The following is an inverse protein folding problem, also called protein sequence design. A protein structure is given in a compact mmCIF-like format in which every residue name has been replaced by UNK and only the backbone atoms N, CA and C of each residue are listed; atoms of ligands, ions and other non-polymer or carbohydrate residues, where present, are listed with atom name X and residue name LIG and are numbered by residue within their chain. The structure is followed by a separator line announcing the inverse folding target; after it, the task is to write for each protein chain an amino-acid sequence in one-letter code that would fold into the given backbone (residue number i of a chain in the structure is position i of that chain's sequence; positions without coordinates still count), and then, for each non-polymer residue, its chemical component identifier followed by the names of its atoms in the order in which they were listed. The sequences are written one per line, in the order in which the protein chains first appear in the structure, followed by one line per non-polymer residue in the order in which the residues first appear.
data_IF_643814300029
#
_entry.id   IF_643814300029
#
_cell.length_a   1.000
_cell.length_b   1.000
_cell.length_c   1.000
_cell.angle_alpha   90.00
_cell.angle_beta   90.00
_cell.angle_gamma   90.00
#
_symmetry.space_group_name_H-M   'P 1'
#
loop_
_entity.id
_entity.type
_entity.pdbx_description
1 polymer ?
#
# COMPACT_ATOMS: atom_id res chain seq x y z
N UNK A 1 -4.30 -7.12 -14.74
CA UNK A 1 -5.07 -6.24 -13.37
C UNK A 1 -4.74 -4.71 -14.02
N UNK A 2 -5.77 -3.85 -14.55
CA UNK A 2 -5.98 -2.45 -15.31
C UNK A 2 -5.71 -1.59 -14.23
N UNK A 3 -4.11 -0.78 -14.20
CA UNK A 3 -3.84 0.71 -14.00
C UNK A 3 -5.02 1.83 -13.95
N UNK A 4 -5.69 1.95 -12.35
CA UNK A 4 -6.82 2.90 -12.39
C UNK A 4 -6.17 4.43 -12.84
N UNK A 5 -7.03 5.12 -13.53
CA UNK A 5 -7.10 6.26 -14.09
C UNK A 5 -7.33 7.37 -12.57
N UNK A 6 -6.67 8.29 -12.42
CA UNK A 6 -6.95 9.51 -11.48
C UNK A 6 -8.10 9.85 -11.67
N UNK A 7 -8.99 9.59 -10.27
CA UNK A 7 -10.19 10.14 -11.00
C UNK A 7 -10.38 11.56 -10.79
N UNK A 8 -9.52 12.53 -10.33
CA UNK A 8 -9.43 13.88 -10.88
C UNK A 8 -9.18 14.15 -12.43
N UNK A 9 -8.08 13.41 -12.41
CA UNK A 9 -6.56 14.23 -13.72
C UNK A 9 -7.30 13.34 -14.73
N UNK A 10 -8.29 12.10 -14.53
CA UNK A 10 -8.07 11.38 -15.73
C UNK A 10 -6.59 10.38 -16.31
N UNK A 11 -5.60 10.38 -15.58
CA UNK A 11 -4.41 9.93 -16.48
C UNK A 11 -4.13 9.04 -15.56
N UNK A 12 -2.67 8.24 -15.98
CA UNK A 12 -2.50 6.97 -15.24
C UNK A 12 -1.87 7.67 -14.34
N UNK A 13 -2.06 6.17 -13.24
CA UNK A 13 -1.10 5.98 -11.76
C UNK A 13 -0.42 5.46 -11.89
N UNK A 14 0.89 6.26 -11.01
CA UNK A 14 1.82 5.31 -10.67
C UNK A 14 1.46 4.30 -9.76
N UNK A 15 1.68 2.57 -9.47
CA UNK A 15 2.07 2.25 -8.32
C UNK A 15 3.26 2.51 -7.56
N UNK A 16 2.99 2.76 -6.07
CA UNK A 16 3.73 2.98 -5.04
C UNK A 16 3.56 1.76 -3.83
N UNK A 17 4.52 1.50 -3.66
CA UNK A 17 4.69 0.38 -2.38
C UNK A 17 5.63 1.20 -1.59
N UNK A 18 5.25 1.40 -0.46
CA UNK A 18 5.85 1.43 0.69
C UNK A 18 5.82 0.39 1.91
N UNK A 19 7.06 0.49 2.72
CA UNK A 19 7.11 -0.27 3.66
C UNK A 19 7.52 0.16 4.78
N UNK A 20 7.28 -0.04 6.33
CA UNK A 20 7.28 0.89 7.35
C UNK A 20 7.34 -0.38 8.53
N UNK A 21 8.85 -0.46 8.97
CA UNK A 21 8.91 -1.06 10.36
C UNK A 21 8.64 -0.22 11.26
N UNK A 22 7.05 -0.30 12.40
CA UNK A 22 6.70 -0.17 13.30
C UNK A 22 7.78 -0.48 14.53
N UNK A 23 7.72 0.50 15.72
CA UNK A 23 8.44 -0.03 16.58
C UNK A 23 7.90 -0.92 17.71
N UNK A 24 7.15 -1.74 17.40
CA UNK A 24 6.75 -2.75 17.58
C UNK A 24 7.09 -4.31 17.13
N UNK A 25 8.50 -3.98 16.24
CA UNK A 25 9.12 -5.21 15.42
C UNK A 25 8.06 -5.48 13.89
N UNK A 26 6.72 -4.99 13.89
CA UNK A 26 5.86 -5.26 13.49
C UNK A 26 6.33 -4.34 11.81
N UNK A 27 6.06 -5.21 10.61
CA UNK A 27 6.08 -4.61 9.37
C UNK A 27 4.80 -4.20 8.79
N UNK A 28 4.59 -3.14 8.71
CA UNK A 28 3.50 -2.26 7.35
C UNK A 28 3.78 -1.97 6.20
N UNK A 29 3.11 -2.90 5.14
CA UNK A 29 3.37 -2.73 3.45
C UNK A 29 2.35 -2.12 2.71
N UNK A 30 2.49 -1.09 2.70
CA UNK A 30 1.13 0.15 1.53
C UNK A 30 1.38 -0.13 0.44
N UNK A 31 -0.21 -0.50 -0.14
CA UNK A 31 0.23 -0.45 -1.77
C UNK A 31 -1.14 0.70 -2.38
N UNK A 32 -0.33 1.45 -2.96
CA UNK A 32 -1.52 2.61 -3.26
C UNK A 32 -1.37 3.06 -4.69
N UNK A 33 -1.91 3.74 -5.56
CA UNK A 33 -2.02 4.08 -6.77
C UNK A 33 -1.98 5.51 -6.09
N UNK A 34 -0.72 6.25 -6.85
CA UNK A 34 -0.43 7.84 -6.69
C UNK A 34 -0.83 8.48 -7.86
N UNK A 35 -1.04 9.68 -8.11
CA UNK A 35 -1.15 10.59 -9.23
C UNK A 35 -0.21 11.34 -9.12
N UNK A 36 0.93 11.60 -10.38
CA UNK A 36 1.74 11.93 -10.68
C UNK A 36 1.46 14.00 -10.58
N UNK A 37 0.12 14.36 -10.92
CA UNK A 37 0.03 15.45 -11.56
C UNK A 37 -0.85 15.83 -10.05
N UNK A 38 -2.01 15.34 -9.63
CA UNK A 38 -2.24 16.10 -8.45
C UNK A 38 -2.18 15.58 -7.08
N UNK A 39 -1.27 14.41 -7.12
CA UNK A 39 -0.82 13.89 -6.07
C UNK A 39 -2.09 12.89 -5.34
N UNK A 40 -3.18 12.71 -5.63
CA UNK A 40 -4.22 11.85 -5.54
C UNK A 40 -4.07 10.61 -4.85
N UNK A 41 -4.27 10.00 -3.78
CA UNK A 41 -4.34 8.40 -3.28
C UNK A 41 -5.15 7.79 -3.49
N UNK A 42 -4.88 6.16 -3.93
CA UNK A 42 -5.80 5.17 -4.21
C UNK A 42 -5.28 4.00 -2.86
N UNK A 43 -5.54 3.89 -2.31
CA UNK A 43 -5.24 2.48 -1.23
C UNK A 43 -5.79 1.76 -1.90
N UNK A 44 -5.04 0.66 -2.26
CA UNK A 44 -5.31 -0.88 -2.65
C UNK A 44 -5.17 -2.21 -1.76
N UNK A 45 -4.12 -2.20 -1.11
CA UNK A 45 -4.02 -3.04 0.20
C UNK A 45 -3.22 -2.79 1.18
N UNK A 46 -3.47 -2.94 2.33
CA UNK A 46 -2.34 -2.71 3.25
C UNK A 46 -1.82 -4.07 4.02
N UNK A 47 -0.66 -4.56 3.80
CA UNK A 47 -0.03 -5.78 4.52
C UNK A 47 0.34 -5.53 5.96
N UNK A 48 -0.04 -6.15 6.94
CA UNK A 48 0.60 -6.59 8.15
C UNK A 48 1.35 -7.53 8.45
N UNK A 49 2.92 -7.23 8.61
CA UNK A 49 3.56 -8.87 8.83
C UNK A 49 3.84 -8.48 10.57
N UNK A 50 3.40 -9.66 11.23
CA UNK A 50 3.41 -10.02 12.56
C UNK A 50 4.83 -10.46 12.41
N UNK A 51 5.84 -10.61 13.48
CA UNK A 51 6.57 -12.12 13.86
C UNK A 51 5.91 -12.35 15.02
N UNK A 52 5.57 -13.50 15.29
CA UNK A 52 5.42 -14.51 16.04
C UNK A 52 6.24 -15.56 16.40
N UNK A 53 6.31 -15.87 17.36
CA UNK A 53 7.58 -16.75 17.89
C UNK A 53 8.23 -18.19 17.40
N UNK A 54 7.54 -18.62 16.42
CA UNK A 54 7.87 -19.38 15.01
C UNK A 54 7.24 -19.34 13.59
N UNK A 55 6.62 -18.48 13.70
CA UNK A 55 5.39 -18.07 12.25
C UNK A 55 5.57 -16.38 12.15
N UNK A 56 5.55 -16.34 10.64
CA UNK A 56 5.05 -14.85 10.22
C UNK A 56 3.37 -14.97 10.10
N UNK A 57 2.81 -13.57 10.59
CA UNK A 57 1.36 -14.12 10.14
C UNK A 57 1.16 -12.50 9.51
N UNK A 58 0.78 -12.62 8.17
CA UNK A 58 0.40 -11.71 7.18
C UNK A 58 -0.93 -11.36 7.00
N UNK A 59 -1.35 -10.30 7.97
CA UNK A 59 -2.48 -9.60 7.77
C UNK A 59 -2.77 -8.79 6.83
N UNK A 60 -4.02 -8.99 5.72
CA UNK A 60 -4.56 -8.13 4.43
C UNK A 60 -5.79 -7.39 4.98
N UNK A 61 -5.65 -5.94 4.63
CA UNK A 61 -6.61 -5.06 4.94
C UNK A 61 -6.80 -4.49 3.42
N UNK A 62 -7.67 -4.38 3.00
CA UNK A 62 -8.52 -2.95 2.05
C UNK A 62 -8.70 -1.87 2.21
#
# INVERSE_FOLDING_TARGET
MKEPLCPRCKIRTDLIKESETLSSGEKVVRYFYKCPVCGTRINISNLLLKHDKDSIVIEKSV
#
